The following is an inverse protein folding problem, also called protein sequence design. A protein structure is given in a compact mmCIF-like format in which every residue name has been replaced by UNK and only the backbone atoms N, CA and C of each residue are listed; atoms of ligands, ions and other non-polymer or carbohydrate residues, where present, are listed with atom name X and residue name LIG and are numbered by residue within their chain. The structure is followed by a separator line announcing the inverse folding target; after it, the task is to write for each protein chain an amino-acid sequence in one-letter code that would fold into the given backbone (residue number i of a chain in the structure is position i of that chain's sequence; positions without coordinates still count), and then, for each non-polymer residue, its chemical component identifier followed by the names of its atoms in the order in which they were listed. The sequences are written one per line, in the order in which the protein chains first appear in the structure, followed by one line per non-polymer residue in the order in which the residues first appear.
data_IF_935979540709
#
_entry.id   IF_935979540709
#
_cell.length_a   1.000
_cell.length_b   1.000
_cell.length_c   1.000
_cell.angle_alpha   90.00
_cell.angle_beta   90.00
_cell.angle_gamma   90.00
#
_symmetry.space_group_name_H-M   'P 1'
#
loop_
_entity.id
_entity.type
_entity.pdbx_description
1 polymer ?
#
# COMPACT_ATOMS: atom_id res chain seq x y z
N UNK A 1 18.01 22.07 2.57
CA UNK A 1 17.20 21.14 3.32
C UNK A 1 16.64 21.31 4.60
N UNK A 2 15.06 21.36 5.05
CA UNK A 2 15.16 21.26 6.46
C UNK A 2 14.68 19.63 6.85
N UNK A 3 14.82 19.80 8.17
CA UNK A 3 14.90 18.17 8.76
C UNK A 3 13.40 17.91 8.19
N UNK A 4 12.27 18.59 8.27
CA UNK A 4 11.32 18.38 7.93
C UNK A 4 11.05 17.76 5.53
N UNK A 5 11.45 18.51 5.29
CA UNK A 5 11.72 17.87 3.77
C UNK A 5 12.39 16.52 3.67
N UNK A 6 13.52 16.51 4.56
CA UNK A 6 14.57 15.54 4.57
C UNK A 6 13.35 14.08 4.87
N UNK A 7 12.51 14.34 5.93
CA UNK A 7 11.73 12.98 6.41
C UNK A 7 11.08 12.58 5.35
N UNK A 8 10.07 13.39 4.84
CA UNK A 8 9.11 13.13 3.61
C UNK A 8 10.02 12.92 2.28
N UNK A 9 11.41 13.14 1.91
CA UNK A 9 12.10 12.59 1.13
C UNK A 9 12.58 10.98 1.17
N UNK A 10 12.83 10.74 2.39
CA UNK A 10 12.75 9.41 3.07
C UNK A 10 11.61 8.22 2.81
N UNK A 11 10.51 9.29 3.62
CA UNK A 11 9.54 8.24 3.45
C UNK A 11 8.77 8.16 1.27
N UNK A 12 8.73 8.87 0.57
CA UNK A 12 8.86 8.80 -0.63
C UNK A 12 9.60 7.94 -1.32
N UNK A 13 11.10 7.34 -1.26
CA UNK A 13 11.96 6.54 -1.14
C UNK A 13 11.33 5.48 -1.08
N UNK A 14 10.80 5.29 0.47
CA UNK A 14 10.80 3.61 0.58
C UNK A 14 9.33 3.41 0.28
N UNK A 15 8.18 4.53 0.17
CA UNK A 15 7.42 3.99 -0.63
C UNK A 15 7.62 3.50 -2.62
N UNK A 16 8.35 4.53 -3.40
CA UNK A 16 8.52 3.97 -4.26
C UNK A 16 9.43 2.69 -4.54
N UNK A 17 10.65 2.18 -3.88
CA UNK A 17 10.75 0.61 -3.68
C UNK A 17 9.86 -0.33 -3.09
N UNK A 18 9.00 0.14 -2.50
CA UNK A 18 7.88 -0.92 -2.09
C UNK A 18 6.91 -0.91 -3.03
N UNK A 19 6.81 -0.06 -3.99
CA UNK A 19 5.90 0.11 -4.97
C UNK A 19 6.05 -0.83 -6.55
N UNK A 20 7.91 -0.72 -6.20
CA UNK A 20 8.25 -1.51 -7.01
C UNK A 20 8.59 -3.21 -6.87
N UNK A 21 8.36 -3.21 -5.43
CA UNK A 21 8.42 -4.84 -4.99
C UNK A 21 6.68 -5.36 -4.88
N UNK A 22 6.21 -4.35 -4.58
CA UNK A 22 4.48 -4.56 -5.04
C UNK A 22 4.07 -4.70 -6.31
N UNK A 23 4.53 -4.14 -7.36
CA UNK A 23 4.52 -4.79 -8.83
C UNK A 23 5.06 -6.21 -9.37
N UNK A 24 5.98 -6.34 -8.72
CA UNK A 24 7.25 -7.65 -9.07
C UNK A 24 7.20 -8.75 -8.50
N UNK A 25 6.53 -8.61 -7.25
CA UNK A 25 5.55 -9.74 -6.74
C UNK A 25 4.49 -10.73 -7.14
N UNK A 26 5.22 -12.05 -8.00
CA UNK A 26 4.52 -12.81 -8.40
C UNK A 26 2.92 -13.54 -7.39
N UNK A 27 3.21 -13.36 -6.04
CA UNK A 27 2.16 -14.03 -5.05
C UNK A 27 1.45 -12.61 -4.60
N UNK A 28 0.11 -12.66 -4.96
CA UNK A 28 -0.88 -11.75 -4.98
C UNK A 28 -1.11 -11.29 -3.38
N UNK A 29 -1.04 -11.99 -2.52
CA UNK A 29 -1.36 -11.98 -1.23
C UNK A 29 -0.50 -10.40 -0.30
N UNK A 30 1.51 -10.88 -1.04
CA UNK A 30 2.12 -9.87 -1.07
C UNK A 30 2.53 -8.49 -1.47
N UNK A 31 1.71 -8.76 -2.34
CA UNK A 31 1.36 -7.12 -3.78
C UNK A 31 0.61 -6.53 -2.47
N UNK A 32 -1.04 -7.25 -2.44
CA UNK A 32 -2.21 -6.19 -1.39
C UNK A 32 -1.56 -6.02 -0.18
N UNK A 33 -0.62 -6.63 0.38
CA UNK A 33 0.14 -6.30 1.64
C UNK A 33 0.86 -4.94 1.33
N UNK A 34 1.86 -4.82 0.36
CA UNK A 34 2.70 -4.06 -0.20
C UNK A 34 1.56 -2.65 -0.19
N UNK A 35 0.47 -2.74 -1.15
CA UNK A 35 -0.74 -1.61 -1.27
C UNK A 35 -1.16 -1.17 -0.18
N UNK A 36 -0.79 -2.15 0.83
CA UNK A 36 -1.02 -1.31 2.27
C UNK A 36 -0.69 -0.36 2.86
N UNK A 37 0.35 -0.97 2.82
CA UNK A 37 1.97 -0.10 3.26
C UNK A 37 1.94 1.12 2.62
N UNK A 38 1.69 0.96 1.14
CA UNK A 38 1.84 2.38 0.21
C UNK A 38 0.81 3.14 0.71
N UNK A 39 -0.08 2.78 0.99
CA UNK A 39 -1.83 3.41 0.87
C UNK A 39 -1.75 4.19 2.16
N UNK A 40 -1.01 3.51 3.32
CA UNK A 40 -0.78 3.87 5.05
C UNK A 40 0.27 5.03 4.77
N UNK A 41 1.65 4.90 4.45
CA UNK A 41 2.86 5.80 4.20
C UNK A 41 2.12 6.64 3.12
N UNK A 42 1.36 6.48 2.38
CA UNK A 42 0.80 8.03 1.57
C UNK A 42 0.38 8.99 2.82
N UNK A 43 -1.27 8.60 2.94
CA UNK A 43 -1.68 9.28 4.36
C UNK A 43 -1.10 9.85 4.97
N UNK A 44 0.47 9.05 5.55
CA UNK A 44 1.14 9.70 6.77
C UNK A 44 2.17 11.03 5.72
N UNK A 45 2.53 10.84 5.04
CA UNK A 45 2.83 12.49 4.01
C UNK A 45 1.82 13.06 3.81
N UNK A 46 0.39 13.05 3.67
CA UNK A 46 -0.84 13.76 3.30
C UNK A 46 -0.89 14.77 5.39
N UNK A 47 -0.82 13.95 5.62
CA UNK A 47 -0.97 14.74 7.35
C UNK A 47 0.29 15.20 7.77
N UNK A 48 1.46 15.33 7.18
CA UNK A 48 3.20 16.17 7.56
C UNK A 48 2.46 17.47 6.60
N UNK A 49 1.89 16.92 5.53
CA UNK A 49 1.61 18.19 4.51
C UNK A 49 0.52 18.93 5.02
N UNK A 50 0.16 18.64 5.88
CA UNK A 50 -1.30 19.56 6.43
C UNK A 50 -2.42 19.16 5.62
N UNK A 51 -2.70 18.47 5.00
CA UNK A 51 -3.58 17.74 4.31
C UNK A 51 -4.65 16.70 5.17
N UNK A 52 -4.88 17.35 6.01
CA UNK A 52 -6.15 16.48 6.97
C UNK A 52 -7.12 15.86 6.36
N UNK A 53 -7.85 16.39 5.74
CA UNK A 53 -9.22 15.93 5.23
C UNK A 53 -8.52 14.97 3.93
N UNK A 54 -7.57 14.86 3.07
CA UNK A 54 -7.05 13.82 2.23
C UNK A 54 -6.27 12.66 3.13
N UNK A 55 -5.42 12.97 4.04
CA UNK A 55 -5.13 11.60 5.22
C UNK A 55 -6.07 11.24 5.27
N UNK A 56 -7.13 11.09 6.08
CA UNK A 56 -8.74 10.61 6.80
C UNK A 56 -9.31 10.12 5.16
N UNK A 57 -9.45 10.80 3.93
CA UNK A 57 -9.90 9.46 2.68
C UNK A 57 -8.59 8.28 2.38
N UNK A 58 -7.80 9.26 2.27
CA UNK A 58 -6.57 7.80 2.67
C UNK A 58 -6.96 7.16 3.17
N UNK A 59 -6.61 7.22 4.51
CA UNK A 59 -6.78 5.57 5.48
C UNK A 59 -8.41 5.10 5.72
N UNK A 60 -9.18 5.77 5.21
CA UNK A 60 -10.62 5.53 5.42
C UNK A 60 -10.86 4.69 4.05
N UNK A 61 -10.57 5.28 2.42
CA UNK A 61 -10.96 4.91 1.79
C UNK A 61 -9.93 3.84 0.77
N UNK A 62 -8.65 4.03 1.08
CA UNK A 62 -7.72 3.46 0.42
C UNK A 62 -7.30 2.28 0.97
N UNK A 63 -6.67 2.49 2.34
CA UNK A 63 -6.03 1.45 3.41
C UNK A 63 -7.46 0.75 3.96
N UNK A 64 -8.54 0.95 4.23
CA UNK A 64 -9.86 0.58 4.72
C UNK A 64 -10.51 0.22 3.49
N UNK A 65 -11.40 0.32 3.15
CA UNK A 65 -12.57 -0.20 2.11
C UNK A 65 -11.75 -1.02 1.12
N UNK A 66 -10.80 0.23 0.03
CA UNK A 66 -10.66 -0.64 -1.29
C UNK A 66 -9.42 -1.80 -1.01
N UNK A 67 -8.93 -1.71 -0.20
CA UNK A 67 -7.39 -2.93 0.52
C UNK A 67 -8.55 -4.26 1.03
N UNK A 68 -9.44 -3.80 1.56
CA UNK A 68 -10.08 -5.09 2.58
C UNK A 68 -11.18 -5.47 1.32
N UNK A 69 -11.46 -4.90 0.38
CA UNK A 69 -12.17 -5.69 -0.70
C UNK A 69 -11.23 -6.32 -1.86
N UNK A 70 -9.98 -5.75 -1.71
CA UNK A 70 -8.98 -6.38 -2.50
C UNK A 70 -8.36 -8.08 -1.56
N UNK A 71 -8.09 -8.35 -0.66
CA UNK A 71 -8.11 -8.94 0.63
C UNK A 71 -9.64 -10.31 0.45
N UNK A 72 -10.74 -9.32 0.63
CA UNK A 72 -11.83 -10.59 0.08
C UNK A 72 -11.57 -11.13 -1.21
N UNK A 73 -11.86 -10.81 -2.19
CA UNK A 73 -11.60 -10.86 -3.95
C UNK A 73 -10.30 -12.03 -3.41
N UNK A 74 -8.93 -11.88 -3.32
CA UNK A 74 -8.25 -12.66 -3.11
C UNK A 74 -8.46 -13.80 -2.23
N UNK A 75 -8.84 -13.67 -0.72
CA UNK A 75 -9.59 -15.16 -0.07
C UNK A 75 -10.54 -15.92 -0.89
N UNK A 76 -11.58 -15.31 -1.72
CA UNK A 76 -12.39 -15.77 -2.36
C UNK A 76 -12.02 -16.62 -3.69
N UNK A 77 -10.81 -16.03 -3.88
CA UNK A 77 -10.37 -16.45 -5.24
C UNK A 77 -9.48 -17.45 -5.22
N UNK A 78 -8.83 -18.29 -4.09
CA UNK A 78 -7.79 -19.45 -3.78
C UNK A 78 -6.78 -18.94 -4.43
N UNK A 79 -6.42 -17.64 -4.45
CA UNK A 79 -5.21 -17.16 -4.79
C UNK A 79 -3.78 -17.63 -4.99
N UNK A 80 -3.72 -18.79 -5.48
CA UNK A 80 -2.24 -19.40 -6.04
C UNK A 80 -2.46 -20.91 -5.33
N UNK A 81 -3.40 -21.73 -5.52
CA UNK A 81 -3.28 -22.84 -5.22
C UNK A 81 -2.34 -23.95 -6.64
N UNK A 82 -1.42 -23.90 -6.71
CA UNK A 82 -0.64 -24.68 -7.86
C UNK A 82 -1.66 -25.54 -8.25
N UNK A 83 -2.80 -26.05 -9.06
CA UNK A 83 -3.05 -27.67 -9.19
C UNK A 83 -1.90 -28.27 -9.59
N UNK A 84 -1.47 -28.88 -8.66
CA UNK A 84 -0.29 -30.02 -8.84
C UNK A 84 -1.16 -31.02 -9.36
N UNK A 85 -1.14 -30.97 -10.67
CA UNK A 85 -1.73 -32.17 -11.30
C UNK A 85 0.02 -32.78 -11.79
N UNK A 86 0.20 -34.58 -10.93
CA UNK A 86 0.64 -35.43 -11.73
C UNK A 86 2.41 -35.69 -11.30
#
# INVERSE_FOLDING_TARGET
MNLFELMLYVIEAIIVVASIYAAETKNIAYAILALLVISVLTAIIFYMLGALFVSMVQLGVFSGAIIVMFIFVFVMTRGGVPVDGE
#
